data_IF_508638408272
#
_entry.id   IF_508638408272
#
_cell.length_a   1.000
_cell.length_b   1.000
_cell.length_c   1.000
_cell.angle_alpha   90.00
_cell.angle_beta   90.00
_cell.angle_gamma   90.00
#
_symmetry.space_group_name_H-M   'P 1'
#
loop_
_entity.id
_entity.type
_entity.pdbx_description
1 polymer ?
#
# COMPACT_ATOMS: atom_id res chain seq x y z
N UNK A 1 -2.50 -14.40 -2.81
CA UNK A 1 -1.41 -13.41 -2.42
C UNK A 1 -0.69 -12.31 -3.51
N UNK A 2 -0.84 -11.53 -3.56
CA UNK A 2 -0.36 -10.64 -4.96
C UNK A 2 0.99 -9.89 -3.98
N UNK A 3 1.65 -9.87 -5.15
CA UNK A 3 2.94 -9.21 -4.61
C UNK A 3 3.58 -8.14 -5.70
N UNK A 4 4.51 -6.88 -5.96
CA UNK A 4 4.88 -6.25 -6.73
C UNK A 4 5.99 -5.16 -5.83
N UNK A 5 6.47 -4.81 -6.87
CA UNK A 5 7.65 -4.03 -6.06
C UNK A 5 8.40 -2.64 -7.47
N UNK A 6 8.73 -1.75 -7.00
CA UNK A 6 8.85 -0.58 -7.72
C UNK A 6 10.59 0.18 -7.45
N UNK A 7 11.20 0.93 -7.71
CA UNK A 7 12.45 1.14 -7.10
C UNK A 7 12.75 1.25 -5.58
N UNK A 8 11.76 2.01 -5.21
CA UNK A 8 12.12 1.90 -3.43
C UNK A 8 10.72 1.31 -2.70
N UNK A 9 10.29 0.25 -2.95
CA UNK A 9 8.62 0.13 -2.00
C UNK A 9 8.68 -1.57 -2.63
N UNK A 10 8.44 -2.34 -1.68
CA UNK A 10 8.24 -3.88 -2.01
C UNK A 10 6.44 -3.56 -1.30
N UNK A 11 5.79 -4.00 -2.28
CA UNK A 11 3.90 -4.42 -1.69
C UNK A 11 3.63 -5.50 -1.93
N UNK A 12 2.74 -6.50 -0.60
CA UNK A 12 2.07 -7.23 -1.00
C UNK A 12 0.51 -6.90 -0.38
N UNK A 13 -0.36 -7.33 -0.51
CA UNK A 13 -1.76 -7.62 -0.83
C UNK A 13 -1.87 -8.81 0.08
N UNK A 14 -2.56 -9.31 1.94
CA UNK A 14 -2.84 -10.51 1.91
C UNK A 14 -4.47 -10.40 2.07
N UNK A 15 -5.20 -11.97 1.98
CA UNK A 15 -6.46 -11.73 2.40
C UNK A 15 -6.21 -12.78 3.11
N UNK A 16 -7.54 -12.70 4.02
CA UNK A 16 -7.38 -13.49 5.34
C UNK A 16 -9.04 -13.71 5.22
N UNK A 17 -9.46 -14.85 5.71
CA UNK A 17 -10.82 -15.40 5.38
C UNK A 17 -10.96 -16.14 6.90
N UNK A 18 -11.83 -15.36 7.79
CA UNK A 18 -11.76 -16.07 9.38
C UNK A 18 -13.96 -16.67 9.22
N UNK A 19 -14.04 -17.66 9.62
CA UNK A 19 -15.53 -17.76 9.01
C UNK A 19 -16.46 -16.97 7.96
N UNK A 20 -17.24 -15.72 8.10
CA UNK A 20 -17.97 -15.47 7.15
C UNK A 20 -17.04 -13.96 6.97
N UNK A 21 -16.11 -13.56 7.95
CA UNK A 21 -15.61 -12.31 7.48
C UNK A 21 -13.89 -12.50 6.30
N UNK A 22 -14.35 -11.43 5.85
CA UNK A 22 -13.23 -11.49 4.58
C UNK A 22 -12.32 -9.82 4.93
N UNK A 23 -10.79 -9.84 5.67
CA UNK A 23 -10.34 -8.88 5.55
C UNK A 23 -9.04 -9.05 4.86
N UNK A 24 -8.72 -7.68 4.21
CA UNK A 24 -7.50 -7.74 3.21
C UNK A 24 -6.82 -6.47 4.25
N UNK A 25 -5.13 -7.06 3.47
CA UNK A 25 -4.21 -6.10 4.34
C UNK A 25 -2.86 -5.93 3.51
N UNK A 26 -2.79 -5.16 2.62
CA UNK A 26 -1.58 -4.43 2.46
C UNK A 26 -0.09 -3.92 2.99
N UNK A 27 0.56 -4.18 2.59
CA UNK A 27 2.09 -4.18 2.98
C UNK A 27 2.99 -3.66 2.41
N UNK A 28 3.86 -2.48 2.34
CA UNK A 28 4.41 -1.86 1.30
C UNK A 28 5.76 -1.38 2.47
N UNK A 29 7.03 -1.96 2.49
CA UNK A 29 8.36 -2.04 2.96
C UNK A 29 9.17 -1.34 2.35
N UNK A 30 9.66 -0.02 2.67
CA UNK A 30 10.92 0.60 1.86
C UNK A 30 11.77 -0.32 2.10
N UNK A 31 12.49 0.18 0.58
CA UNK A 31 13.61 -0.98 0.03
C UNK A 31 15.00 -0.25 1.03
N UNK A 32 15.05 1.35 1.15
CA UNK A 32 16.52 1.91 1.11
C UNK A 32 16.38 2.26 2.68
N UNK A 33 17.54 2.29 2.91
CA UNK A 33 17.85 2.84 4.30
C UNK A 33 17.93 3.95 4.97
N UNK A 34 17.35 4.62 3.99
CA UNK A 34 17.04 6.51 4.11
C UNK A 34 15.30 6.10 5.29
N UNK A 35 15.09 5.62 5.01
CA UNK A 35 13.58 5.74 5.25
C UNK A 35 13.30 6.53 6.05
N UNK A 36 13.89 7.31 7.29
CA UNK A 36 13.93 7.63 8.29
C UNK A 36 13.47 9.22 7.75
N UNK A 37 14.13 9.54 6.87
CA UNK A 37 14.37 10.49 5.90
C UNK A 37 12.93 11.01 5.01
N UNK A 38 12.02 9.72 5.12
CA UNK A 38 10.53 10.31 4.35
C UNK A 38 9.74 11.05 5.76
N UNK A 39 9.73 12.57 5.01
CA UNK A 39 8.92 13.79 5.64
C UNK A 39 7.31 13.44 5.68
N UNK A 40 6.64 13.21 4.38
CA UNK A 40 5.47 12.70 4.35
C UNK A 40 5.08 11.86 3.21
N UNK A 41 4.15 11.00 3.20
CA UNK A 41 4.12 10.34 2.34
C UNK A 41 2.37 10.30 2.33
N UNK A 42 2.22 9.85 0.52
CA UNK A 42 0.33 9.18 0.71
C UNK A 42 0.62 8.06 -0.23
N UNK A 43 -0.24 6.91 0.01
CA UNK A 43 -0.62 5.98 -0.74
C UNK A 43 -1.95 5.97 -1.37
N UNK A 44 -2.31 5.94 -2.51
CA UNK A 44 -3.14 5.28 -3.11
C UNK A 44 -3.18 3.71 -3.92
N UNK A 45 -4.63 3.45 -3.87
CA UNK A 45 -4.81 2.36 -4.53
C UNK A 45 -6.27 2.04 -5.04
N UNK A 46 -6.16 1.67 -6.26
CA UNK A 46 -7.24 1.58 -7.30
C UNK A 46 -7.04 2.95 -7.80
N UNK A 47 -8.66 3.01 -8.92
CA UNK A 47 -8.28 4.52 -9.12
C UNK A 47 -8.73 5.77 -9.03
N UNK A 48 -7.61 5.91 -7.83
CA UNK A 48 -8.09 7.15 -6.97
C UNK A 48 -8.49 7.30 -6.11
N UNK A 49 -9.11 5.82 -5.53
CA UNK A 49 -10.52 5.67 -4.29
C UNK A 49 -9.71 5.35 -3.02
N UNK A 50 -8.52 5.72 -2.52
CA UNK A 50 -7.61 5.94 -1.27
C UNK A 50 -6.63 6.53 -1.10
N UNK A 51 -6.73 7.42 0.01
CA UNK A 51 -5.06 8.55 0.40
C UNK A 51 -5.12 8.25 1.83
N UNK A 52 -3.99 7.08 2.19
CA UNK A 52 -3.63 7.33 3.05
C UNK A 52 -2.63 8.61 3.48
N UNK A 53 -3.19 9.38 3.85
CA UNK A 53 -1.53 10.54 4.17
C UNK A 53 -1.13 10.85 5.72
N UNK A 54 0.15 10.40 5.63
CA UNK A 54 0.50 10.45 7.05
C UNK A 54 2.19 11.42 6.59
N UNK A 55 2.26 12.01 8.30
CA UNK A 55 4.01 12.67 8.04
C UNK A 55 4.69 11.53 8.85
N UNK A 56 5.49 11.35 7.58
CA UNK A 56 7.36 10.50 8.72
C UNK A 56 6.59 9.47 8.28
N UNK A 57 8.06 8.43 7.77
CA UNK A 57 7.65 7.13 8.21
C UNK A 57 8.00 6.57 9.58
N UNK A 58 7.12 5.94 10.10
CA UNK A 58 7.70 5.67 11.25
C UNK A 58 8.24 4.77 11.42
N UNK A 59 7.76 3.82 10.57
CA UNK A 59 8.43 2.11 10.81
C UNK A 59 9.07 2.02 9.20
N UNK A 60 10.06 1.40 8.79
CA UNK A 60 9.89 1.22 7.16
C UNK A 60 8.92 0.71 6.37
N UNK A 61 7.84 -0.02 6.85
CA UNK A 61 6.64 -0.47 6.84
C UNK A 61 5.46 0.10 6.46
N UNK A 62 4.61 0.28 5.50
CA UNK A 62 3.19 0.91 5.73
C UNK A 62 2.45 -0.22 5.58
N UNK A 63 1.55 -0.07 6.96
CA UNK A 63 -0.22 -1.16 6.22
C UNK A 63 -0.80 -0.64 6.19
N UNK A 64 -2.11 -1.18 5.30
CA UNK A 64 -3.50 -0.58 4.93
C UNK A 64 -3.88 -1.87 5.11
N UNK A 65 -5.30 -1.64 6.15
CA UNK A 65 -5.89 -2.60 6.21
C UNK A 65 -7.59 -2.19 5.54
N UNK A 66 -8.14 -2.73 4.88
CA UNK A 66 -9.45 -3.32 4.35
C UNK A 66 -10.57 -2.30 5.12
N UNK A 67 -10.66 -2.40 6.15
CA UNK A 67 -11.60 -1.47 7.37
C UNK A 67 -10.68 0.80 6.68
N UNK A 68 -9.84 0.61 6.99
CA UNK A 68 -9.07 1.73 6.33
C UNK A 68 -9.79 2.14 4.91
N UNK A 69 -9.71 1.11 4.24
CA UNK A 69 -10.38 1.42 2.59
C UNK A 69 -12.09 1.28 2.29
N UNK A 70 -12.59 2.18 2.55
CA UNK A 70 -13.95 2.26 2.39
C UNK A 70 -14.62 1.67 1.32
N UNK A 71 -14.10 1.50 -0.10
CA UNK A 71 -14.88 1.61 -1.54
C UNK A 71 -14.16 0.31 -2.21
N UNK A 72 -12.90 -0.37 -1.66
CA UNK A 72 -12.28 -0.97 -2.56
C UNK A 72 -13.29 -2.76 -2.77
N UNK A 73 -14.10 -2.54 -3.91
CA UNK A 73 -15.58 -3.40 -4.10
C UNK A 73 -14.93 -4.76 -5.25
N UNK A 74 -13.76 -4.38 -5.52
CA UNK A 74 -13.43 -5.58 -6.62
C UNK A 74 -11.82 -5.87 -6.34
N UNK A 75 -11.43 -6.83 -7.30
CA UNK A 75 -9.69 -7.32 -6.62
C UNK A 75 -8.99 -7.04 -8.07
N UNK A 76 -9.87 -6.42 -9.32
CA UNK A 76 -8.82 -5.39 -9.92
C UNK A 76 -8.63 -4.49 -9.58
N UNK A 77 -9.33 -3.68 -8.58
CA UNK A 77 -8.62 -2.61 -8.28
C UNK A 77 -7.75 -2.51 -7.19
N UNK A 78 -7.48 -3.79 -6.37
CA UNK A 78 -6.45 -4.18 -5.50
C UNK A 78 -4.91 -3.98 -6.13
N UNK A 79 -4.99 -4.24 -7.08
CA UNK A 79 -3.94 -4.40 -8.04
C UNK A 79 -2.66 -3.02 -7.86
N UNK A 80 -3.47 -1.80 -8.70
CA UNK A 80 -3.38 -0.60 -9.20
C UNK A 80 -2.73 0.09 -7.38
N UNK A 81 -1.34 0.12 -7.05
CA UNK A 81 -0.83 0.98 -6.37
C UNK A 81 0.41 2.23 -6.20
N UNK A 82 -0.10 3.69 -6.10
CA UNK A 82 0.79 4.43 -6.12
C UNK A 82 1.53 4.71 -5.10
N UNK A 83 2.57 5.09 -4.62
CA UNK A 83 2.63 5.90 -3.44
C UNK A 83 3.68 7.09 -3.72
N UNK A 84 3.12 8.30 -3.02
CA UNK A 84 3.99 9.41 -3.41
C UNK A 84 5.01 9.71 -1.96
N UNK A 85 6.19 10.46 -2.28
CA UNK A 85 6.81 11.01 -1.03
C UNK A 85 7.61 11.97 -1.39
N UNK A 86 7.81 13.15 -0.54
CA UNK A 86 9.11 14.18 -0.71
C UNK A 86 9.57 14.64 -2.09
N UNK A 87 8.07 14.44 -3.05
CA UNK A 87 8.10 14.68 -4.51
C UNK A 87 8.57 13.47 -5.48
N UNK A 88 8.45 12.29 -5.20
CA UNK A 88 8.56 10.76 -5.72
C UNK A 88 7.31 10.68 -6.03
N UNK A 89 7.08 9.55 -6.88
CA UNK A 89 5.82 8.90 -6.98
C UNK A 89 6.16 7.40 -8.24
N UNK A 90 5.94 6.40 -7.18
CA UNK A 90 6.15 5.17 -7.67
C UNK A 90 4.97 4.50 -7.76
N UNK A 91 4.59 3.73 -8.79
CA UNK A 91 3.86 3.10 -9.01
C UNK A 91 4.17 1.24 -9.30
N UNK A 92 3.30 0.76 -8.30
CA UNK A 92 3.19 -0.79 -8.06
C UNK A 92 2.26 -1.67 -8.44
N UNK A 93 2.06 -2.55 -9.32
CA UNK A 93 1.38 -3.12 -9.66
C UNK A 93 1.45 -4.88 -9.01
N UNK A 94 0.66 -4.98 -8.14
CA UNK A 94 0.19 -6.59 -7.45
C UNK A 94 -0.31 -7.33 -8.27
N UNK A 95 0.30 -8.74 -8.37
CA UNK A 95 0.04 -9.86 -9.25
C UNK A 95 0.12 -11.22 -8.28
N UNK A 96 -0.10 -11.89 -8.95
CA UNK A 96 -0.11 -13.21 -8.28
C UNK A 96 1.18 -13.58 -8.20
#
# INVERSE_FOLDING_TARGET
MLKGESESWKGDYRVSVTGNSRSGKYTFNYQKDDWKDVGKYTVTVGKNELILEEDGLLNRSIIITDDQISSIHDQESTKDVSIEWDGKKEKIELSR
#
